data_IF_590360912556
#
_entry.id   IF_590360912556
#
_cell.length_a   1.000
_cell.length_b   1.000
_cell.length_c   1.000
_cell.angle_alpha   90.00
_cell.angle_beta   90.00
_cell.angle_gamma   90.00
#
_symmetry.space_group_name_H-M   'P 1'
#
loop_
_entity.id
_entity.type
_entity.pdbx_description
1 polymer ?
#
# COMPACT_ATOMS: atom_id res chain seq x y z
N UNK A 1 -41.77 -6.58 24.55
CA UNK A 1 -41.18 -8.07 24.81
C UNK A 1 -39.49 -7.68 24.94
N UNK A 2 -38.60 -7.08 25.70
CA UNK A 2 -37.24 -7.39 26.01
C UNK A 2 -36.72 -8.54 25.49
N UNK A 3 -35.97 -8.86 24.47
CA UNK A 3 -34.79 -9.26 24.08
C UNK A 3 -33.69 -9.09 25.23
N UNK A 4 -33.84 -10.54 26.20
CA UNK A 4 -32.89 -10.67 26.88
C UNK A 4 -31.16 -10.71 26.83
N UNK A 5 -30.46 -10.35 26.17
CA UNK A 5 -28.96 -10.57 25.35
C UNK A 5 -28.61 -11.57 26.66
N UNK A 6 -28.26 -13.12 26.31
CA UNK A 6 -27.76 -14.12 27.19
C UNK A 6 -26.36 -13.87 27.65
N UNK A 7 -26.28 -13.65 29.15
CA UNK A 7 -24.73 -12.87 29.22
C UNK A 7 -23.58 -14.04 28.41
N UNK A 8 -23.76 -15.21 27.83
CA UNK A 8 -23.01 -16.09 27.46
C UNK A 8 -22.46 -15.25 26.01
N UNK A 9 -23.84 -14.83 25.13
CA UNK A 9 -23.73 -14.29 23.73
C UNK A 9 -22.89 -13.00 24.24
N UNK A 10 -23.20 -12.12 25.03
CA UNK A 10 -22.55 -10.88 25.17
C UNK A 10 -20.71 -10.91 25.25
N UNK A 11 -20.56 -12.43 26.29
CA UNK A 11 -19.38 -12.62 26.84
C UNK A 11 -18.31 -12.61 25.03
N UNK A 12 -18.94 -13.42 24.13
CA UNK A 12 -18.46 -14.20 23.17
C UNK A 12 -18.85 -12.33 22.73
N UNK A 13 -19.42 -11.91 22.03
CA UNK A 13 -19.07 -10.65 20.88
C UNK A 13 -17.87 -9.86 21.70
N UNK A 14 -17.71 -9.60 23.03
CA UNK A 14 -16.81 -8.63 23.67
C UNK A 14 -15.17 -9.20 22.90
N UNK A 15 -15.11 -11.06 23.43
CA UNK A 15 -14.40 -11.43 22.88
C UNK A 15 -13.68 -11.33 21.73
N UNK A 16 -14.88 -11.44 20.47
CA UNK A 16 -14.49 -11.35 19.42
C UNK A 16 -14.10 -10.15 18.92
N UNK A 17 -14.53 -8.92 19.70
CA UNK A 17 -14.07 -7.40 18.92
C UNK A 17 -12.66 -7.52 19.69
N UNK A 18 -12.24 -7.85 20.17
CA UNK A 18 -11.21 -7.89 20.98
C UNK A 18 -10.06 -8.36 20.46
N UNK A 19 -10.33 -9.72 19.79
CA UNK A 19 -9.61 -10.41 18.73
C UNK A 19 -9.29 -10.08 17.47
N UNK A 20 -10.61 -9.18 16.36
CA UNK A 20 -10.55 -8.64 15.80
C UNK A 20 -9.70 -7.33 15.73
N UNK A 21 -9.90 -6.39 16.70
CA UNK A 21 -8.77 -5.28 17.03
C UNK A 21 -7.84 -5.69 17.18
N UNK A 22 -7.23 -7.09 17.75
CA UNK A 22 -5.51 -7.32 17.95
C UNK A 22 -5.19 -7.80 16.59
N UNK A 23 -6.05 -8.56 15.34
CA UNK A 23 -5.78 -8.97 14.20
C UNK A 23 -5.43 -7.59 13.02
N UNK A 24 -6.15 -6.75 13.47
CA UNK A 24 -5.84 -5.46 12.53
C UNK A 24 -5.11 -4.53 13.03
N UNK A 25 -4.84 -4.34 14.47
CA UNK A 25 -3.18 -3.71 14.89
C UNK A 25 -2.05 -4.50 14.36
N UNK A 26 -2.07 -5.86 14.31
CA UNK A 26 -1.30 -6.53 13.62
C UNK A 26 -0.76 -6.49 12.31
N UNK A 27 -1.72 -6.12 11.62
CA UNK A 27 -2.19 -6.12 10.33
C UNK A 27 -1.27 -4.90 10.03
N UNK A 28 -1.92 -3.64 10.69
CA UNK A 28 -1.15 -2.66 10.20
C UNK A 28 0.48 -2.15 10.95
N UNK A 29 0.80 -2.97 11.33
CA UNK A 29 1.96 -3.35 12.22
C UNK A 29 2.81 -3.60 11.19
N UNK A 30 2.51 -4.62 10.35
CA UNK A 30 2.89 -5.96 9.00
C UNK A 30 3.51 -4.67 8.40
N UNK A 31 1.56 -4.12 7.76
CA UNK A 31 2.16 -2.95 6.70
C UNK A 31 2.90 -1.88 6.86
N UNK A 32 3.52 -1.21 8.11
CA UNK A 32 3.94 -0.27 8.53
C UNK A 32 4.92 -0.51 8.63
N UNK A 33 6.32 -1.95 8.28
CA UNK A 33 7.19 -2.68 8.74
C UNK A 33 7.30 -2.93 7.27
N UNK A 34 6.78 -3.59 6.29
CA UNK A 34 6.71 -3.81 4.76
C UNK A 34 7.13 -2.70 4.16
N UNK A 35 5.83 -1.63 4.09
CA UNK A 35 6.12 -0.43 3.28
C UNK A 35 6.79 1.00 3.64
N UNK A 36 7.02 1.40 5.08
CA UNK A 36 7.27 2.29 5.69
C UNK A 36 9.50 2.28 5.86
N UNK A 37 9.37 0.81 6.42
CA UNK A 37 10.97 0.77 7.36
C UNK A 37 11.45 -0.04 5.91
N UNK A 38 10.82 -1.20 5.38
CA UNK A 38 11.86 -1.71 3.80
C UNK A 38 12.24 -0.69 2.53
N UNK A 39 10.72 0.18 2.24
CA UNK A 39 10.94 1.00 1.30
C UNK A 39 12.06 2.17 1.90
N UNK A 40 11.83 2.60 3.40
CA UNK A 40 12.95 3.59 3.59
C UNK A 40 14.14 3.13 3.36
N UNK A 41 14.58 2.17 4.10
CA UNK A 41 16.23 1.19 4.03
C UNK A 41 16.29 1.18 2.71
N UNK A 42 15.61 0.81 1.57
CA UNK A 42 15.93 0.55 0.10
C UNK A 42 16.17 2.03 -0.54
N UNK A 43 15.70 3.35 -0.31
CA UNK A 43 15.84 4.17 -0.39
C UNK A 43 17.15 4.42 -0.13
N UNK A 44 17.79 4.73 1.08
CA UNK A 44 18.36 5.13 1.81
C UNK A 44 19.73 4.31 1.65
N UNK A 45 20.00 3.14 1.00
CA UNK A 45 20.66 2.16 1.10
C UNK A 45 21.85 2.63 -0.19
N UNK A 46 21.49 3.47 -1.36
CA UNK A 46 22.15 4.36 -2.21
C UNK A 46 21.59 5.23 -3.18
N UNK A 47 22.61 6.08 -3.72
CA UNK A 47 21.81 6.67 -4.82
C UNK A 47 21.06 6.34 -5.62
N UNK A 48 19.96 5.89 -5.99
CA UNK A 48 19.17 5.22 -7.17
C UNK A 48 19.48 6.22 -8.82
N UNK A 49 19.80 5.86 -10.02
CA UNK A 49 20.03 6.61 -11.14
C UNK A 49 18.34 7.03 -11.45
N UNK A 50 17.63 5.83 -10.93
CA UNK A 50 16.52 6.16 -11.32
C UNK A 50 15.23 5.59 -10.71
N UNK A 51 14.71 6.35 -10.18
CA UNK A 51 13.47 5.80 -9.22
C UNK A 51 12.08 6.25 -9.80
N UNK A 52 11.64 4.69 -10.80
CA UNK A 52 10.44 5.02 -11.14
C UNK A 52 8.66 5.13 -10.42
N UNK A 53 7.79 5.74 -10.68
CA UNK A 53 6.63 5.68 -10.23
C UNK A 53 6.24 5.95 -8.42
N UNK A 54 7.89 7.04 -8.22
CA UNK A 54 8.45 7.41 -7.51
C UNK A 54 7.64 8.11 -6.39
N UNK A 55 5.94 8.40 -6.79
CA UNK A 55 5.30 9.09 -5.93
C UNK A 55 5.98 10.40 -4.99
N UNK A 56 6.11 10.09 -3.79
CA UNK A 56 6.52 11.58 -3.16
C UNK A 56 7.90 11.07 -2.65
N UNK A 57 8.91 10.26 -3.16
CA UNK A 57 10.35 9.93 -2.60
C UNK A 57 10.88 10.32 -3.93
N UNK A 58 12.18 10.68 -3.18
CA UNK A 58 13.40 10.84 -3.59
C UNK A 58 14.34 9.98 -3.75
N UNK A 59 14.61 9.28 -4.94
CA UNK A 59 15.81 8.29 -4.81
C UNK A 59 17.10 8.99 -4.97
N UNK A 60 17.39 9.98 -5.25
CA UNK A 60 18.62 10.69 -5.43
C UNK A 60 18.82 11.08 -7.19
N UNK A 61 18.33 10.52 -7.87
CA UNK A 61 18.82 11.10 -9.15
C UNK A 61 17.28 11.04 -10.34
N UNK A 62 16.85 10.03 -11.20
CA UNK A 62 15.84 10.75 -11.85
C UNK A 62 14.92 10.69 -10.97
N UNK A 63 13.43 11.00 -10.66
CA UNK A 63 12.47 10.63 -10.25
C UNK A 63 11.30 10.75 -10.93
N UNK A 64 11.16 9.82 -11.71
CA UNK A 64 9.83 9.35 -12.88
C UNK A 64 8.42 9.08 -12.66
N UNK A 65 7.39 9.59 -12.86
CA UNK A 65 6.32 8.64 -12.64
C UNK A 65 5.21 9.62 -13.70
N UNK A 66 3.82 8.85 -14.04
CA UNK A 66 2.74 9.27 -14.90
C UNK A 66 2.05 10.41 -14.34
N UNK A 67 2.41 10.34 -12.88
CA UNK A 67 1.50 12.02 -12.52
C UNK A 67 2.70 12.80 -11.22
N UNK A 68 2.28 13.84 -11.41
CA UNK A 68 2.93 14.73 -10.07
C UNK A 68 2.39 14.59 -8.64
N UNK A 69 3.09 13.63 -7.99
CA UNK A 69 2.31 13.52 -6.62
C UNK A 69 2.75 14.54 -5.42
N UNK A 70 3.56 15.18 -6.02
CA UNK A 70 4.20 16.60 -5.09
C UNK A 70 5.43 17.03 -5.34
N UNK A 71 6.10 17.59 -4.32
CA UNK A 71 7.59 18.43 -5.11
C UNK A 71 8.51 17.35 -5.01
N UNK A 72 9.49 16.88 -6.15
CA UNK A 72 10.35 15.53 -5.57
C UNK A 72 11.32 16.37 -6.87
N UNK A 73 12.73 16.45 -5.97
CA UNK A 73 13.74 16.62 -7.29
C UNK A 73 13.93 16.11 -8.55
N UNK A 74 13.99 16.65 -9.50
CA UNK A 74 14.55 15.95 -10.74
C UNK A 74 13.39 15.24 -11.42
N UNK A 75 12.16 15.70 -11.06
CA UNK A 75 10.98 14.74 -11.47
C UNK A 75 11.11 15.03 -13.35
N UNK A 76 10.53 13.42 -13.68
CA UNK A 76 10.46 13.16 -14.97
C UNK A 76 8.66 12.87 -15.00
N UNK A 77 8.16 13.57 -16.11
CA UNK A 77 6.78 12.78 -16.17
C UNK A 77 7.06 11.89 -17.49
N UNK A 78 6.32 10.80 -16.88
CA UNK A 78 5.82 9.86 -17.85
C UNK A 78 4.78 9.49 -18.19
N UNK A 79 4.67 9.07 -19.47
CA UNK A 79 3.13 8.42 -20.08
C UNK A 79 3.14 7.07 -20.40
N UNK A 80 3.98 6.37 -20.30
CA UNK A 80 3.85 4.57 -20.67
C UNK A 80 5.37 4.06 -20.01
N UNK A 81 5.25 3.44 -18.74
CA UNK A 81 6.05 2.73 -17.84
C UNK A 81 6.19 1.50 -18.67
N UNK A 82 5.81 1.34 -19.90
CA UNK A 82 6.26 -0.08 -20.67
C UNK A 82 6.92 0.60 -22.01
N UNK A 83 7.43 1.78 -22.22
CA UNK A 83 8.13 2.29 -22.89
C UNK A 83 8.76 3.77 -22.34
N UNK A 84 10.02 3.97 -22.25
CA UNK A 84 10.61 4.65 -21.17
C UNK A 84 11.52 5.51 -22.23
N UNK A 85 12.12 6.33 -22.67
CA UNK A 85 12.42 7.32 -23.81
C UNK A 85 14.33 7.37 -23.31
N UNK A 86 14.39 5.98 -22.86
CA UNK A 86 15.93 6.09 -22.56
C UNK A 86 16.45 5.25 -23.17
N UNK A 87 17.77 5.08 -23.45
CA UNK A 87 18.53 4.21 -23.96
C UNK A 87 18.62 3.51 -23.43
N UNK A 88 19.07 1.78 -24.01
CA UNK A 88 19.37 0.54 -22.98
C UNK A 88 20.35 1.21 -22.64
N UNK A 89 20.35 0.36 -20.99
CA UNK A 89 21.41 0.23 -19.89
C UNK A 89 21.79 1.57 -19.46
N UNK A 90 21.30 2.82 -19.88
CA UNK A 90 21.34 3.89 -19.63
C UNK A 90 21.54 4.58 -17.96
N UNK A 91 21.23 3.61 -16.98
CA UNK A 91 20.68 3.74 -15.76
C UNK A 91 21.80 2.43 -14.92
N UNK A 92 22.56 2.90 -13.96
CA UNK A 92 23.53 1.52 -13.30
C UNK A 92 22.51 1.18 -12.15
N UNK A 93 21.60 1.72 -11.45
CA UNK A 93 20.40 1.64 -10.81
C UNK A 93 19.33 1.90 -10.79
N UNK A 94 18.29 0.73 -11.15
CA UNK A 94 16.64 1.26 -10.66
C UNK A 94 16.24 1.01 -10.43
N UNK A 95 15.13 2.02 -9.77
CA UNK A 95 14.32 1.56 -8.87
C UNK A 95 12.89 1.30 -9.18
N UNK A 96 12.04 0.56 -8.18
CA UNK A 96 10.70 0.47 -8.74
C UNK A 96 9.86 0.08 -7.34
N UNK A 97 9.20 0.62 -7.27
CA UNK A 97 8.18 0.65 -5.75
C UNK A 97 7.42 0.63 -5.39
N UNK A 98 6.44 -0.31 -5.38
CA UNK A 98 5.44 -0.58 -5.12
C UNK A 98 4.39 0.26 -6.01
N UNK A 99 4.80 -0.75 -7.27
CA UNK A 99 4.06 -0.13 -8.83
C UNK A 99 3.45 -1.69 -9.68
N UNK A 100 4.11 -2.64 -9.51
CA UNK A 100 3.83 -3.65 -10.28
C UNK A 100 2.70 -4.13 -10.18
N UNK A 101 2.08 -4.32 -8.61
CA UNK A 101 1.15 -4.79 -8.80
C UNK A 101 -0.02 -4.04 -9.49
N UNK A 102 -0.20 -2.71 -9.57
CA UNK A 102 -0.75 -1.69 -10.10
C UNK A 102 -0.99 -2.26 -11.50
N UNK A 103 -0.05 -2.10 -12.37
CA UNK A 103 0.10 -2.07 -13.67
C UNK A 103 -0.34 -3.49 -14.21
N UNK A 104 -1.38 -3.51 -15.19
CA UNK A 104 -2.07 -4.64 -15.97
C UNK A 104 -1.00 -5.68 -16.90
N UNK A 105 0.16 -5.28 -17.03
CA UNK A 105 1.24 -5.95 -17.52
C UNK A 105 2.79 -5.82 -16.92
N UNK A 106 2.97 -6.36 -15.67
CA UNK A 106 3.53 -6.02 -14.78
C UNK A 106 5.23 -6.46 -15.72
N UNK A 107 5.13 -7.66 -16.29
CA UNK A 107 6.41 -8.30 -17.24
C UNK A 107 6.53 -7.41 -18.65
N UNK A 108 5.57 -6.48 -18.95
CA UNK A 108 6.17 -5.73 -19.78
C UNK A 108 7.13 -4.30 -19.38
N UNK A 109 6.26 -4.17 -18.10
CA UNK A 109 7.02 -3.28 -17.37
C UNK A 109 8.52 -3.60 -16.94
N UNK A 110 8.74 -4.86 -16.61
CA UNK A 110 9.76 -5.09 -16.07
C UNK A 110 10.41 -5.53 -16.85
N UNK A 111 10.32 -5.44 -18.19
CA UNK A 111 11.58 -5.94 -19.30
C UNK A 111 11.88 -4.61 -19.69
N UNK A 112 11.03 -3.88 -19.74
CA UNK A 112 11.28 -1.93 -19.85
C UNK A 112 12.71 -1.55 -19.12
N UNK A 113 12.47 -2.11 -17.59
CA UNK A 113 13.37 -1.70 -16.59
C UNK A 113 14.67 -2.41 -16.66
N UNK A 114 14.03 -3.48 -17.14
CA UNK A 114 15.68 -4.41 -17.59
C UNK A 114 16.17 -3.93 -18.37
N UNK A 115 15.77 -2.89 -19.36
CA UNK A 115 16.73 -2.58 -20.85
C UNK A 115 16.96 -1.31 -20.35
N UNK A 116 16.64 -0.37 -19.95
CA UNK A 116 17.10 0.95 -19.29
C UNK A 116 18.04 0.86 -18.33
N UNK A 117 17.87 0.15 -17.51
CA UNK A 117 18.71 -0.74 -15.98
C UNK A 117 20.27 -1.98 -16.25
N UNK A 118 20.75 -1.28 -15.68
CA UNK A 118 21.59 -2.95 -15.34
C UNK A 118 21.70 -3.51 -14.32
N UNK A 119 21.15 -2.37 -13.08
CA UNK A 119 20.22 -3.13 -11.74
C UNK A 119 19.24 -2.86 -11.92
N UNK A 120 18.40 -3.34 -11.41
CA UNK A 120 16.76 -3.38 -11.44
C UNK A 120 16.61 -3.84 -9.58
N UNK A 121 15.94 -3.12 -9.18
CA UNK A 121 15.72 -3.25 -7.55
C UNK A 121 14.21 -3.27 -7.57
N UNK A 122 13.17 -4.36 -7.41
CA UNK A 122 11.49 -4.04 -7.53
C UNK A 122 11.35 -4.33 -5.76
N UNK A 123 10.43 -3.16 -4.64
CA UNK A 123 10.33 -3.77 -3.92
C UNK A 123 8.35 -3.59 -4.23
N UNK A 124 8.07 -5.01 -3.72
CA UNK A 124 6.48 -5.51 -3.83
C UNK A 124 6.09 -5.61 -2.77
N UNK A 125 4.89 -5.34 -2.17
CA UNK A 125 4.15 -5.97 -1.20
C UNK A 125 4.31 -7.24 -1.22
N UNK A 126 4.42 -8.36 0.32
CA UNK A 126 4.98 -9.55 0.38
C UNK A 126 3.94 -10.27 0.99
N UNK A 127 3.84 -11.74 1.08
CA UNK A 127 2.17 -12.42 0.71
C UNK A 127 1.64 -12.11 2.51
N UNK A 128 3.00 -11.64 3.29
CA UNK A 128 2.58 -11.53 5.12
C UNK A 128 2.23 -10.48 5.55
N UNK A 129 2.38 -9.24 4.57
CA UNK A 129 1.77 -7.92 4.57
C UNK A 129 0.64 -8.20 3.51
N UNK A 130 -1.04 -8.81 3.87
CA UNK A 130 -1.78 -9.12 3.80
C UNK A 130 -2.39 -7.92 2.87
N UNK A 131 -2.38 -7.30 4.03
CA UNK A 131 -3.46 -5.77 3.50
C UNK A 131 -3.02 -5.04 2.58
N UNK A 132 -1.62 -5.16 1.98
CA UNK A 132 -0.96 -4.12 1.10
C UNK A 132 -1.15 -5.57 -0.18
N UNK A 133 -0.52 -6.72 -0.05
CA UNK A 133 -0.82 -7.64 -1.03
C UNK A 133 -2.24 -8.15 -1.90
N UNK A 134 -3.25 -7.77 -0.65
CA UNK A 134 -4.08 -8.45 -1.30
C UNK A 134 -4.99 -6.82 -1.50
N UNK A 135 -4.75 -5.43 -1.23
CA UNK A 135 -5.63 -4.21 -1.68
C UNK A 135 -6.57 -4.75 -3.26
N UNK A 136 -7.81 -4.84 -3.44
CA UNK A 136 -8.39 -5.22 -3.99
C UNK A 136 -9.22 -4.48 -5.65
N UNK A 137 -9.07 -3.42 -4.41
CA UNK A 137 -9.69 -1.89 -5.50
C UNK A 137 -8.36 -1.08 -6.54
N UNK A 138 -7.19 -1.84 -6.00
CA UNK A 138 -5.59 -1.11 -6.92
C UNK A 138 -4.72 -2.02 -7.37
N UNK A 139 -4.84 -3.11 -7.10
CA UNK A 139 -3.87 -4.19 -7.40
C UNK A 139 -4.45 -4.42 -8.34
N UNK A 140 -3.89 -5.32 -9.91
CA UNK A 140 -4.07 -6.09 -10.95
C UNK A 140 -3.79 -7.45 -10.47
N UNK A 141 -2.43 -7.30 -9.65
CA UNK A 141 -1.78 -8.98 -9.42
C UNK A 141 -1.50 -8.85 -8.34
N UNK A 142 -1.40 -10.21 -7.87
CA UNK A 142 -0.96 -10.71 -6.39
C UNK A 142 0.26 -11.61 -6.83
N UNK A 143 1.58 -10.87 -6.06
CA UNK A 143 2.97 -11.51 -6.18
C UNK A 143 2.76 -12.50 -5.02
N UNK A 144 3.37 -14.01 -5.65
CA UNK A 144 3.69 -14.95 -4.59
C UNK A 144 4.68 -14.54 -4.29
N UNK A 145 5.13 -14.49 -3.38
CA UNK A 145 6.73 -14.00 -2.40
C UNK A 145 6.33 -13.33 -1.46
N UNK A 146 7.31 -13.75 -0.28
CA UNK A 146 7.30 -13.75 0.80
C UNK A 146 8.41 -12.76 0.98
N UNK A 147 9.29 -12.08 0.23
CA UNK A 147 10.34 -11.24 -0.25
C UNK A 147 9.42 -10.10 -0.25
N UNK A 148 9.94 -8.95 0.32
CA UNK A 148 9.63 -7.45 -0.08
C UNK A 148 10.69 -6.74 -1.31
N UNK A 149 11.78 -7.41 -1.63
CA UNK A 149 12.68 -6.76 -2.38
C UNK A 149 13.15 -8.11 -3.07
N UNK A 150 13.24 -8.00 -4.37
CA UNK A 150 14.35 -8.47 -5.47
C UNK A 150 14.79 -7.73 -6.37
N UNK A 151 16.40 -8.28 -6.88
CA UNK A 151 17.29 -7.69 -7.83
C UNK A 151 17.00 -8.48 -8.96
N UNK A 152 16.86 -7.85 -10.06
CA UNK A 152 16.85 -7.98 -11.69
C UNK A 152 15.93 -9.63 -11.72
N UNK A 153 15.02 -9.81 -11.04
CA UNK A 153 14.01 -10.79 -10.73
C UNK A 153 12.43 -10.71 -11.03
N UNK A 154 11.52 -10.28 -11.56
CA UNK A 154 10.34 -10.77 -11.17
C UNK A 154 9.86 -11.90 -10.46
N UNK A 155 9.13 -11.74 -9.37
CA UNK A 155 9.05 -12.75 -8.38
C UNK A 155 7.49 -13.20 -9.46
N UNK A 156 6.49 -14.57 -8.92
CA UNK A 156 5.71 -15.44 -9.66
C UNK A 156 4.58 -14.27 -9.19
N UNK A 157 3.37 -13.83 -9.79
CA UNK A 157 2.04 -13.68 -9.93
C UNK A 157 1.09 -14.01 -10.39
N UNK A 158 -0.11 -13.92 -10.02
CA UNK A 158 -1.37 -13.99 -10.57
C UNK A 158 -2.45 -12.56 -10.64
N UNK A 159 -3.07 -13.24 -11.68
CA UNK A 159 -4.04 -12.07 -11.89
C UNK A 159 -5.02 -12.03 -11.36
N UNK A 160 -5.25 -10.42 -10.80
CA UNK A 160 -6.67 -10.66 -10.04
C UNK A 160 -8.09 -10.60 -10.23
N UNK A 161 -7.81 -11.05 -11.07
CA UNK A 161 -8.92 -11.19 -11.65
C UNK A 161 -10.68 -10.46 -11.03
N UNK A 162 -10.97 -11.31 -9.95
CA UNK A 162 -12.18 -10.69 -9.29
C UNK A 162 -12.41 -9.59 -8.69
N UNK A 163 -11.16 -9.02 -8.24
CA UNK A 163 -10.68 -7.60 -8.33
C UNK A 163 -11.11 -6.46 -9.34
N UNK A 164 -11.31 -6.63 -10.50
CA UNK A 164 -11.10 -6.26 -11.58
C UNK A 164 -12.64 -5.58 -12.05
N UNK A 165 -13.02 -6.26 -11.47
CA UNK A 165 -15.08 -5.80 -11.09
C UNK A 165 -15.08 -4.83 -10.39
N UNK A 166 -14.61 -5.15 -9.51
CA UNK A 166 -15.06 -4.11 -8.39
C UNK A 166 -14.19 -2.80 -8.11
N UNK A 167 -13.01 -2.41 -9.04
CA UNK A 167 -12.06 -1.80 -9.47
C UNK A 167 -12.47 -1.26 -10.80
N UNK A 168 -13.17 -1.44 -11.76
CA UNK A 168 -14.73 -1.00 -12.57
C UNK A 168 -15.76 0.24 -12.03
N UNK A 169 -15.77 -0.08 -10.63
CA UNK A 169 -17.12 0.02 -10.00
C UNK A 169 -16.31 1.25 -9.12
N UNK A 170 -15.68 0.70 -8.24
CA UNK A 170 -14.83 1.73 -6.96
C UNK A 170 -13.16 2.19 -7.13
N UNK A 171 -12.79 1.15 -8.17
CA UNK A 171 -11.43 1.79 -7.82
C UNK A 171 -10.78 3.20 -8.32
N UNK A 172 -9.61 3.09 -8.28
CA UNK A 172 -8.80 4.30 -8.34
C UNK A 172 -8.38 3.92 -9.98
N UNK A 173 -8.84 5.72 -10.69
CA UNK A 173 -8.85 5.64 -11.89
C UNK A 173 -7.23 6.80 -11.80
N UNK A 174 -6.49 5.74 -12.95
CA UNK A 174 -5.14 7.04 -12.44
C UNK A 174 -5.16 7.04 -13.64
N UNK A 175 -4.97 8.31 -14.22
CA UNK A 175 -4.86 9.00 -15.69
C UNK A 175 -3.20 9.23 -15.93
N UNK A 176 -2.85 9.20 -16.96
CA UNK A 176 -1.11 9.37 -17.33
C UNK A 176 -1.39 11.01 -17.82
N UNK A 177 -0.43 11.58 -17.33
CA UNK A 177 -0.05 13.11 -18.08
C UNK A 177 -0.91 14.11 -17.05
N UNK A 178 -1.97 12.87 -15.71
CA UNK A 178 -2.22 13.83 -14.45
C UNK A 178 -1.39 15.16 -13.97
N UNK A 179 -1.48 16.18 -13.72
CA UNK A 179 -0.71 16.96 -12.99
C UNK A 179 -1.25 17.21 -11.64
N UNK A 180 -2.34 16.47 -11.45
CA UNK A 180 -2.97 16.57 -9.90
C UNK A 180 -1.87 16.44 -8.91
N UNK A 181 -2.06 17.14 -7.55
CA UNK A 181 -1.63 16.97 -6.77
C UNK A 181 -2.07 16.03 -5.65
N UNK A 182 -1.79 14.74 -5.66
CA UNK A 182 -2.74 14.13 -5.03
C UNK A 182 -2.00 14.74 -3.36
N UNK A 183 -2.17 15.88 -2.97
CA UNK A 183 -1.64 15.78 -1.40
C UNK A 183 -2.49 14.45 -0.33
N UNK A 184 -1.85 14.44 0.26
CA UNK A 184 -2.64 13.54 1.24
C UNK A 184 -3.22 14.55 2.47
N UNK A 185 -4.40 14.38 2.15
CA UNK A 185 -4.71 15.25 3.02
C UNK A 185 -4.40 14.88 4.82
N UNK A 186 -4.57 16.55 5.41
CA UNK A 186 -3.79 16.67 6.94
C UNK A 186 -4.95 15.07 7.73
N UNK A 187 -6.02 15.07 7.30
CA UNK A 187 -7.71 14.26 7.89
C UNK A 187 -6.52 13.02 7.37
N UNK A 188 -6.27 12.54 6.34
CA UNK A 188 -6.00 10.79 6.41
C UNK A 188 -5.40 10.61 7.29
N UNK A 189 -3.53 11.60 7.32
CA UNK A 189 -2.21 11.48 7.83
C UNK A 189 -3.00 11.17 9.03
N UNK A 190 -3.57 11.81 9.94
CA UNK A 190 -4.13 11.87 11.13
C UNK A 190 -4.63 10.62 11.28
N UNK A 191 -5.68 10.10 10.39
CA UNK A 191 -6.59 8.98 10.79
C UNK A 191 -5.50 7.63 10.54
N UNK A 192 -4.78 7.59 9.76
CA UNK A 192 -3.70 6.25 9.75
C UNK A 192 -2.84 6.64 10.80
N UNK A 193 -2.83 7.58 11.71
CA UNK A 193 -1.72 7.40 13.02
C UNK A 193 -2.87 7.24 14.58
N UNK A 194 -3.71 7.52 14.14
CA UNK A 194 -5.17 7.57 15.20
C UNK A 194 -5.56 5.73 15.11
N UNK A 195 -6.05 5.37 13.94
CA UNK A 195 -6.45 3.83 13.34
C UNK A 195 -6.48 3.06 14.64
N UNK A 196 -5.02 2.65 14.47
CA UNK A 196 -4.08 1.54 15.09
C UNK A 196 -4.14 1.84 16.60
N UNK A 197 -4.42 3.13 17.39
CA UNK A 197 -4.28 3.74 18.71
C UNK A 197 -5.75 2.81 19.07
N UNK A 198 -6.90 3.87 18.35
CA UNK A 198 -8.70 3.15 18.32
C UNK A 198 -8.62 1.54 18.68
N UNK A 199 -7.72 0.72 18.05
CA UNK A 199 -8.09 -0.64 18.21
C UNK A 199 -7.65 -0.94 19.39
N UNK A 200 -6.32 -0.81 19.47
CA UNK A 200 -5.58 -1.11 20.78
C UNK A 200 -6.25 -0.51 21.94
N UNK A 201 -6.63 0.38 21.85
CA UNK A 201 -7.54 0.59 23.03
C UNK A 201 -9.01 -0.27 23.26
N UNK A 202 -9.41 0.06 22.23
CA UNK A 202 -10.35 -1.02 21.99
C UNK A 202 -10.05 -3.22 22.69
N UNK A 203 -9.11 -2.83 21.63
CA UNK A 203 -8.38 -4.42 22.63
C UNK A 203 -8.89 -4.77 23.73
N UNK A 204 -8.43 -3.68 24.52
CA UNK A 204 -8.01 -3.87 25.97
C UNK A 204 -9.21 -3.67 26.60
N UNK A 205 -10.24 -2.55 25.74
CA UNK A 205 -11.66 -2.77 26.79
C UNK A 205 -12.44 -3.71 26.87
N UNK A 206 -12.17 -4.12 25.67
CA UNK A 206 -13.26 -5.54 25.08
C UNK A 206 -12.95 -7.10 26.07
N UNK A 207 -11.19 -6.87 26.28
CA UNK A 207 -10.95 -8.17 27.12
C UNK A 207 -11.45 -7.94 28.40
N UNK A 208 -11.29 -6.79 28.69
CA UNK A 208 -11.63 -6.07 30.26
C UNK A 208 -13.59 -6.18 30.16
N UNK A 209 -14.04 -6.49 29.35
CA UNK A 209 -15.37 -6.32 29.27
C UNK A 209 -16.16 -5.14 29.26
N UNK A 210 -15.47 -4.17 29.39
CA UNK A 210 -16.04 -2.90 29.70
C UNK A 210 -16.89 -2.32 28.27
N UNK A 211 -18.60 -2.02 28.35
CA UNK A 211 -18.81 -1.23 27.33
C UNK A 211 -18.42 -0.66 26.46
N UNK A 212 -17.85 0.48 26.83
CA UNK A 212 -16.83 1.40 25.77
C UNK A 212 -16.18 1.14 25.19
N UNK A 213 -14.88 -0.50 25.24
CA UNK A 213 -14.97 -1.20 23.91
C UNK A 213 -15.29 -1.00 22.81
N UNK A 214 -16.98 -1.34 22.73
CA UNK A 214 -17.52 -1.18 21.08
C UNK A 214 -17.56 0.39 20.52
N UNK A 215 -17.89 1.19 21.98
CA UNK A 215 -17.55 2.57 21.05
C UNK A 215 -16.12 2.83 20.44
N UNK A 216 -15.07 2.54 21.20
CA UNK A 216 -14.21 2.47 21.09
C UNK A 216 -13.76 1.91 19.34
N UNK A 217 -14.48 0.29 19.73
CA UNK A 217 -14.36 0.08 18.36
C UNK A 217 -14.57 0.32 16.94
N UNK A 218 -15.88 1.09 17.10
CA UNK A 218 -16.62 1.49 16.27
C UNK A 218 -16.09 2.80 15.90
N UNK A 219 -15.58 4.25 16.48
CA UNK A 219 -14.13 4.78 16.49
C UNK A 219 -12.97 4.89 15.67
N UNK A 220 -12.53 3.48 16.18
CA UNK A 220 -11.59 2.78 14.69
C UNK A 220 -11.78 2.25 13.60
N UNK A 221 -13.06 2.02 13.31
CA UNK A 221 -13.27 1.73 12.47
C UNK A 221 -14.10 2.81 11.16
N UNK A 222 -14.06 3.74 11.70
CA UNK A 222 -14.77 4.96 11.03
C UNK A 222 -13.00 5.61 10.79
N UNK A 223 -12.28 5.92 11.64
CA UNK A 223 -10.90 6.25 11.31
C UNK A 223 -10.16 5.12 9.96
N UNK A 224 -10.28 4.04 10.23
CA UNK A 224 -10.18 3.08 9.20
C UNK A 224 -11.05 3.24 7.74
N UNK A 225 -11.92 3.49 8.13
CA UNK A 225 -12.92 3.88 6.59
C UNK A 225 -12.29 5.48 5.82
N UNK A 226 -12.16 6.86 6.59
CA UNK A 226 -11.70 7.89 6.54
C UNK A 226 -10.22 7.78 5.95
N UNK A 227 -9.47 6.68 6.13
CA UNK A 227 -7.86 6.33 5.74
C UNK A 227 -8.08 6.10 4.77
N UNK A 228 -9.20 5.10 4.22
CA UNK A 228 -9.72 4.16 2.67
C UNK A 228 -10.44 5.87 2.22
N UNK A 229 -11.36 5.89 2.05
CA UNK A 229 -12.07 6.88 1.64
C UNK A 229 -11.62 8.53 1.39
N UNK A 230 -10.72 8.61 2.03
CA UNK A 230 -9.69 10.00 1.80
C UNK A 230 -8.92 10.06 0.66
N UNK A 231 -9.13 8.61 -0.12
CA UNK A 231 -7.81 8.51 -1.67
C UNK A 231 -8.21 9.20 -2.63
N UNK A 232 -9.66 10.13 -2.62
CA UNK A 232 -9.86 10.47 -3.72
C UNK A 232 -10.23 11.63 -3.70
#
# INVERSE_FOLDING_TARGET
MGRHFNVTTLTAIYYLLGAASVVIVAAWCAHYASYQFIKNRALRERKWDYNICCGTTDGGGINADIMKHGEVPRFELISDVTRLAHADGAFQYVLCSHTLEHVPDPEAMFRELRRIGRNVTVLIPPLWDFTAALQPLEHQVIFLTLKSRHENHLPRFIRYWPARWLQAALGQRIEADSLADYSHTRVRQIADYLMPLGFSVSAVLCFLRLPSGFVVFGIGGLLLWASKVLRF
#
